data_IF_197166937804
#
_entry.id   IF_197166937804
#
_cell.length_a   1.000
_cell.length_b   1.000
_cell.length_c   1.000
_cell.angle_alpha   90.00
_cell.angle_beta   90.00
_cell.angle_gamma   90.00
#
_symmetry.space_group_name_H-M   'P 1'
#
loop_
_entity.id
_entity.type
_entity.pdbx_description
1 polymer ?
#
# COMPACT_ATOMS: atom_id res chain seq x y z
N UNK A 1 -5.44 8.64 -11.21
CA UNK A 1 -6.85 9.26 -10.66
C UNK A 1 -6.87 10.50 -11.40
N UNK A 2 -7.66 11.41 -10.59
CA UNK A 2 -8.23 12.56 -12.26
C UNK A 2 -7.84 13.48 -12.15
N UNK A 3 -6.23 13.66 -11.38
CA UNK A 3 -5.55 15.00 -11.04
C UNK A 3 -4.03 13.91 -11.61
N UNK A 4 -4.12 13.23 -12.63
CA UNK A 4 -2.96 12.30 -13.38
C UNK A 4 -2.25 13.48 -14.67
N UNK A 5 -3.42 13.80 -15.17
CA UNK A 5 -2.99 14.92 -16.69
C UNK A 5 -2.45 16.12 -16.06
N UNK A 6 -3.32 16.97 -15.88
CA UNK A 6 -3.59 18.61 -15.85
C UNK A 6 -3.08 19.02 -14.76
N UNK A 7 -2.49 18.77 -13.53
CA UNK A 7 -2.32 19.46 -12.29
C UNK A 7 -0.62 19.22 -12.04
N UNK A 8 -0.07 20.79 -12.19
CA UNK A 8 1.15 21.57 -11.77
C UNK A 8 1.72 21.03 -10.44
N UNK A 9 0.51 21.53 -9.48
CA UNK A 9 1.51 21.01 -8.01
C UNK A 9 1.20 19.75 -7.50
N UNK A 10 0.45 18.64 -8.10
CA UNK A 10 0.00 17.35 -7.68
C UNK A 10 1.23 16.67 -7.76
N UNK A 11 1.61 15.83 -7.14
CA UNK A 11 2.39 14.94 -7.20
C UNK A 11 1.25 13.47 -8.41
N UNK A 12 2.05 12.95 -9.28
CA UNK A 12 1.58 11.44 -9.59
C UNK A 12 2.08 10.28 -9.10
N UNK A 13 1.06 10.00 -7.39
CA UNK A 13 1.11 9.12 -6.74
C UNK A 13 1.84 9.15 -5.68
N UNK A 14 1.49 8.59 -4.23
CA UNK A 14 2.47 8.65 -3.41
C UNK A 14 3.67 7.66 -3.47
N UNK A 15 3.26 6.81 -4.10
CA UNK A 15 4.49 5.66 -4.34
C UNK A 15 6.25 6.61 -4.80
N UNK A 16 5.99 7.37 -5.17
CA UNK A 16 6.89 8.39 -6.01
C UNK A 16 7.97 9.43 -4.26
N UNK A 17 6.92 9.44 -3.20
CA UNK A 17 7.74 9.98 -2.31
C UNK A 17 8.17 8.75 -0.95
N UNK A 18 6.97 7.56 -0.92
CA UNK A 18 7.11 6.65 0.75
C UNK A 18 6.55 5.58 -0.01
N UNK A 19 7.53 4.54 0.00
CA UNK A 19 6.93 2.94 -0.57
C UNK A 19 5.73 2.64 0.19
N UNK A 20 4.81 2.04 -1.16
CA UNK A 20 3.59 2.09 -0.43
C UNK A 20 3.63 0.28 -0.26
N UNK A 21 3.05 0.00 0.46
CA UNK A 21 2.83 -1.34 1.14
C UNK A 21 1.96 -2.23 0.17
N UNK A 22 0.34 -1.58 0.16
CA UNK A 22 -0.52 -2.20 -0.77
C UNK A 22 -1.63 -0.94 -1.00
N UNK A 23 -2.09 -0.97 -2.30
CA UNK A 23 -2.29 -0.17 -2.77
C UNK A 23 -4.18 -0.91 -2.90
N UNK A 24 -5.34 0.17 -2.52
CA UNK A 24 -6.38 0.26 -2.28
C UNK A 24 -6.75 0.96 -3.74
N UNK A 25 -7.57 0.49 -4.94
CA UNK A 25 -7.98 1.26 -6.11
C UNK A 25 -9.36 1.73 -5.15
N UNK A 26 -9.86 3.03 -6.19
CA UNK A 26 -11.31 3.02 -5.84
C UNK A 26 -11.05 4.59 -5.54
N UNK A 27 -12.38 5.36 -6.19
CA UNK A 27 -12.44 6.90 -6.04
C UNK A 27 -14.66 6.71 -6.11
N UNK A 28 -14.81 6.96 -4.57
CA UNK A 28 -14.02 6.46 -3.38
C UNK A 28 -13.71 5.41 -2.85
N UNK A 29 -13.13 4.35 -2.69
CA UNK A 29 -12.79 2.82 -2.60
C UNK A 29 -14.25 2.70 -1.37
N UNK A 30 -14.92 1.60 -2.14
CA UNK A 30 -16.05 1.07 -1.25
C UNK A 30 -15.29 0.27 0.52
N UNK A 31 -16.30 0.49 1.39
CA UNK A 31 -15.61 -0.08 2.42
C UNK A 31 -15.16 -1.37 2.54
N UNK A 32 -15.85 -2.46 2.18
CA UNK A 32 -15.16 -3.58 1.76
C UNK A 32 -13.48 -3.74 1.51
N UNK A 33 -13.45 -3.10 0.29
CA UNK A 33 -12.40 -2.83 -0.28
C UNK A 33 -11.27 -2.14 0.48
N UNK A 34 -11.67 -1.55 1.32
CA UNK A 34 -10.52 -0.78 2.52
C UNK A 34 -10.39 -1.95 3.95
N UNK A 35 -11.40 -2.79 3.74
CA UNK A 35 -11.02 -3.73 5.03
C UNK A 35 -10.05 -4.59 4.55
N UNK A 36 -10.26 -5.13 3.28
CA UNK A 36 -9.71 -6.20 2.45
C UNK A 36 -8.34 -5.92 2.20
N UNK A 37 -8.03 -4.60 1.86
CA UNK A 37 -6.26 -3.88 1.87
C UNK A 37 -5.49 -4.13 3.36
N UNK A 38 -6.74 -3.32 4.58
CA UNK A 38 -5.89 -3.67 5.68
C UNK A 38 -5.91 -5.28 6.45
N UNK A 39 -6.53 -6.49 5.85
CA UNK A 39 -6.70 -8.22 5.93
C UNK A 39 -5.30 -7.89 5.36
N UNK A 40 -5.05 -7.55 4.43
CA UNK A 40 -3.58 -8.14 2.66
C UNK A 40 -2.45 -7.79 3.72
N UNK A 41 -2.47 -6.73 4.23
CA UNK A 41 -1.34 -5.70 5.37
C UNK A 41 -1.15 -6.45 6.44
N UNK A 42 -1.99 -6.77 7.43
CA UNK A 42 -1.73 -7.92 8.19
C UNK A 42 -1.17 -9.01 7.86
N UNK A 43 -1.57 -9.47 6.69
CA UNK A 43 -1.13 -10.81 6.31
C UNK A 43 0.23 -10.63 5.71
N UNK A 44 0.64 -9.66 5.25
CA UNK A 44 2.04 -9.39 4.91
C UNK A 44 3.27 -9.27 5.89
N UNK A 45 2.42 -8.60 6.93
CA UNK A 45 3.19 -8.34 8.49
C UNK A 45 3.71 -9.73 8.67
N UNK A 46 2.78 -10.34 8.85
CA UNK A 46 2.61 -11.68 9.49
C UNK A 46 3.83 -12.76 9.14
N UNK A 47 3.71 -12.25 7.53
CA UNK A 47 5.14 -13.30 6.57
C UNK A 47 5.99 -12.38 6.62
N UNK A 48 6.62 -11.50 6.61
CA UNK A 48 7.67 -10.67 7.21
C UNK A 48 8.16 -11.01 8.55
N UNK A 49 7.42 -11.16 9.52
CA UNK A 49 7.69 -11.85 11.18
C UNK A 49 8.34 -12.72 10.97
N UNK A 50 7.51 -13.70 10.40
CA UNK A 50 8.20 -15.20 9.48
C UNK A 50 9.65 -15.37 9.34
N UNK A 51 9.66 -14.84 8.40
CA UNK A 51 10.91 -15.15 7.71
C UNK A 51 12.01 -13.62 8.53
N UNK A 52 11.94 -13.03 8.86
CA UNK A 52 12.72 -12.42 10.09
C UNK A 52 13.62 -13.50 11.05
N UNK A 53 12.34 -13.87 11.82
CA UNK A 53 12.78 -15.16 12.37
C UNK A 53 13.37 -16.29 12.15
N UNK A 54 13.32 -16.91 10.64
CA UNK A 54 14.00 -17.80 10.18
C UNK A 54 15.74 -17.64 9.79
N UNK A 55 16.04 -16.04 9.28
CA UNK A 55 17.02 -15.38 9.01
C UNK A 55 17.30 -14.35 10.05
N UNK A 56 17.98 -15.06 10.95
CA UNK A 56 18.46 -13.51 12.42
C UNK A 56 19.99 -13.59 11.61
N UNK A 57 19.69 -12.36 10.42
CA UNK A 57 20.78 -11.53 10.18
C UNK A 57 22.05 -11.47 9.55
N UNK A 58 21.58 -12.20 8.15
CA UNK A 58 23.32 -12.03 7.47
C UNK A 58 24.37 -11.16 7.77
#
# INVERSE_FOLDING_TARGET
GMFSTDSYSTVRGVDKLIPVDVFCPGCPPKPEAVIDAITKLRKKIAREIYKDRIRPQQ
#
